data_IF_621200929754
#
_entry.id   IF_621200929754
#
_cell.length_a   1.000
_cell.length_b   1.000
_cell.length_c   1.000
_cell.angle_alpha   90.00
_cell.angle_beta   90.00
_cell.angle_gamma   90.00
#
_symmetry.space_group_name_H-M   'P 1'
#
loop_
_entity.id
_entity.type
_entity.pdbx_description
1 polymer ?
#
# COMPACT_ATOMS: atom_id res chain seq x y z
N UNK A 1 -3.68 1.79 10.96
CA UNK A 1 -3.51 0.35 10.24
C UNK A 1 -4.85 -0.25 10.19
N UNK A 2 -6.08 -0.24 10.88
CA UNK A 2 -7.57 -0.86 9.98
C UNK A 2 -7.97 0.02 9.06
N UNK A 3 -7.61 1.49 9.06
CA UNK A 3 -7.64 2.28 7.81
C UNK A 3 -7.26 1.95 6.68
N UNK A 4 -5.72 1.25 6.53
CA UNK A 4 -5.23 0.85 5.31
C UNK A 4 -5.64 -0.70 5.35
N UNK A 5 -5.83 -1.50 5.95
CA UNK A 5 -6.84 -2.68 5.27
C UNK A 5 -7.78 -2.68 4.67
N UNK A 6 -8.63 -1.58 5.26
CA UNK A 6 -9.80 -1.53 4.21
C UNK A 6 -9.68 -0.29 2.77
N UNK A 7 -8.96 -0.54 2.51
CA UNK A 7 -8.73 0.13 1.24
C UNK A 7 -9.44 -1.04 0.36
N UNK A 8 -9.93 -0.41 -0.82
CA UNK A 8 -10.03 -1.40 -2.40
C UNK A 8 -8.28 -1.96 -2.87
N UNK A 9 -8.74 -3.53 -3.19
CA UNK A 9 -7.47 -3.44 -3.49
C UNK A 9 -6.24 -4.74 -2.46
N UNK A 10 -6.49 -3.92 -1.70
CA UNK A 10 -5.21 -4.28 -0.27
C UNK A 10 -5.69 -5.87 0.02
N UNK A 11 -4.85 -6.61 -0.55
CA UNK A 11 -4.68 -8.33 0.12
C UNK A 11 -4.25 -8.15 1.03
N UNK A 12 -3.08 -7.59 1.77
CA UNK A 12 -2.91 -8.08 3.00
C UNK A 12 -1.77 -6.47 3.96
N UNK A 13 -1.94 -6.84 5.12
CA UNK A 13 -1.06 -5.62 5.34
C UNK A 13 -0.40 -6.07 7.16
N UNK A 14 0.37 -6.30 7.58
CA UNK A 14 1.43 -7.33 8.31
C UNK A 14 2.16 -6.02 9.08
N UNK A 15 2.22 -5.55 10.45
CA UNK A 15 2.71 -5.57 11.21
C UNK A 15 4.46 -6.35 11.28
N UNK A 16 5.21 -5.65 11.42
CA UNK A 16 6.60 -6.08 11.20
C UNK A 16 7.81 -5.29 12.07
N UNK A 17 8.18 -6.54 12.36
CA UNK A 17 9.38 -5.46 13.25
C UNK A 17 11.15 -5.43 12.24
N UNK A 18 10.93 -4.20 12.05
CA UNK A 18 12.54 -4.05 11.02
C UNK A 18 12.07 -1.88 11.06
N UNK A 19 13.08 -1.61 9.87
CA UNK A 19 13.00 -0.32 9.50
C UNK A 19 11.84 0.62 9.03
N UNK A 20 10.63 -0.60 8.96
CA UNK A 20 9.60 0.15 8.12
C UNK A 20 8.31 -0.89 9.79
N UNK A 21 7.56 -0.38 9.91
CA UNK A 21 6.48 -0.90 10.70
C UNK A 21 5.07 -1.35 10.50
N UNK A 22 5.50 -1.76 8.92
CA UNK A 22 4.12 -2.17 8.10
C UNK A 22 4.79 -2.71 7.05
N UNK A 23 4.47 -3.78 6.13
CA UNK A 23 4.24 -3.97 4.61
C UNK A 23 3.08 -4.61 4.21
N UNK A 24 2.57 -3.70 3.60
CA UNK A 24 0.79 -3.73 2.58
C UNK A 24 1.57 -4.30 1.06
N UNK A 25 0.17 -5.31 0.89
CA UNK A 25 0.29 -6.07 -0.18
C UNK A 25 -1.07 -5.20 -0.94
N UNK A 26 -0.59 -4.52 -2.46
CA UNK A 26 -1.98 -4.16 -3.03
C UNK A 26 -1.86 -4.74 -4.52
N UNK A 27 -3.22 -4.86 -4.91
CA UNK A 27 -3.04 -5.81 -6.14
C UNK A 27 -4.27 -4.77 -7.06
N UNK A 28 -3.90 -4.16 -8.12
CA UNK A 28 -4.95 -3.73 -9.22
C UNK A 28 -4.27 -3.98 -10.81
N UNK A 29 -5.19 -3.99 -11.78
CA UNK A 29 -5.17 -4.34 -13.17
C UNK A 29 -3.88 -3.53 -13.56
N UNK A 30 -4.44 -1.95 -12.95
CA UNK A 30 -2.87 -0.72 -13.95
C UNK A 30 -2.17 -0.54 -12.68
N UNK A 31 -1.59 -0.13 -12.78
CA UNK A 31 -0.39 0.65 -12.10
C UNK A 31 -0.97 2.52 -11.84
N UNK A 32 -1.60 3.18 -12.80
CA UNK A 32 -2.40 4.34 -12.19
C UNK A 32 -2.87 3.98 -11.14
N UNK A 33 -3.98 3.13 -11.12
CA UNK A 33 -4.85 2.79 -9.88
C UNK A 33 -3.75 2.62 -9.22
N UNK A 34 -3.05 1.62 -8.90
CA UNK A 34 -1.77 1.87 -7.41
C UNK A 34 -1.41 2.88 -7.21
N UNK A 35 -0.62 3.97 -7.96
CA UNK A 35 -0.17 5.22 -7.87
C UNK A 35 -1.23 6.23 -7.50
N UNK A 36 -2.77 6.01 -7.79
CA UNK A 36 -3.90 6.89 -7.34
C UNK A 36 -3.89 6.44 -5.65
N UNK A 37 -3.99 5.06 -5.43
CA UNK A 37 -4.52 4.66 -4.53
C UNK A 37 -3.36 4.95 -3.34
N UNK A 38 -1.94 4.63 -3.44
CA UNK A 38 -0.83 5.61 -2.39
C UNK A 38 -0.90 7.02 -2.32
N UNK A 39 -0.84 7.71 -3.46
CA UNK A 39 -1.08 9.28 -2.90
C UNK A 39 -2.30 9.84 -2.12
N UNK A 40 -3.69 9.49 -2.66
CA UNK A 40 -5.27 9.66 -2.34
C UNK A 40 -5.46 9.11 -1.32
N UNK A 41 -5.43 7.43 -0.72
CA UNK A 41 -5.41 6.73 0.06
C UNK A 41 -4.73 6.18 1.10
N UNK A 42 -3.42 6.13 0.76
CA UNK A 42 -2.39 5.87 1.72
C UNK A 42 -1.78 7.25 2.48
N UNK A 43 -1.05 7.80 1.85
CA UNK A 43 -0.25 8.99 2.23
C UNK A 43 -1.73 9.79 3.13
N UNK A 44 -3.16 9.93 2.51
CA UNK A 44 -4.23 10.49 4.05
C UNK A 44 -4.27 10.18 5.17
N UNK A 45 -3.97 8.80 5.57
CA UNK A 45 -4.14 8.11 6.24
C UNK A 45 -3.10 8.87 7.59
N UNK A 46 -3.95 9.00 8.61
CA UNK A 46 -3.40 9.54 10.04
C UNK A 46 -2.43 8.31 10.63
N UNK A 47 -0.99 9.23 10.58
CA UNK A 47 -0.11 7.94 11.71
C UNK A 47 0.86 7.58 10.21
N UNK A 48 0.26 7.86 8.89
CA UNK A 48 1.54 7.43 7.61
C UNK A 48 2.17 8.64 7.36
N UNK A 49 3.50 8.21 7.70
CA UNK A 49 4.47 9.27 8.20
C UNK A 49 5.50 9.32 6.39
N UNK A 50 5.77 7.68 6.02
CA UNK A 50 6.46 7.69 5.12
C UNK A 50 6.30 6.16 4.18
N UNK A 51 6.08 6.30 3.24
CA UNK A 51 5.95 5.08 2.20
C UNK A 51 6.98 5.00 1.61
N UNK A 52 7.61 3.37 1.43
CA UNK A 52 8.09 2.55 -0.15
C UNK A 52 7.50 2.01 -0.40
N UNK A 53 7.22 2.10 -2.10
CA UNK A 53 6.36 1.36 -3.04
C UNK A 53 7.03 0.55 -4.00
N UNK A 54 7.06 -0.85 -3.44
CA UNK A 54 7.57 -1.82 -4.51
C UNK A 54 6.54 -2.17 -5.77
N UNK A 55 6.88 -1.65 -6.84
CA UNK A 55 6.00 -1.96 -7.74
C UNK A 55 6.26 -3.06 -8.55
N UNK A 56 5.86 -4.02 -8.43
CA UNK A 56 5.73 -5.34 -9.21
C UNK A 56 5.22 -5.56 -10.51
N UNK A 57 5.79 -6.12 -11.37
CA UNK A 57 4.61 -6.06 -12.55
C UNK A 57 4.82 -7.59 -13.36
N UNK A 58 3.59 -8.17 -14.20
CA UNK A 58 4.32 -9.47 -14.94
C UNK A 58 5.14 -8.91 -16.09
N UNK A 59 5.88 -9.27 -16.48
CA UNK A 59 6.32 -9.16 -17.75
C UNK A 59 5.94 -10.34 -18.27
N UNK A 60 5.24 -10.06 -19.81
CA UNK A 60 5.09 -11.29 -20.45
C UNK A 60 6.16 -10.90 -21.94
#
# INVERSE_FOLDING_TARGET
>A
MQAVRNIPGMRSVDAVTGPYDVIAVLEADDLNVIGQTVTERIHTVSGVLRTVTCLAVTVR
#
